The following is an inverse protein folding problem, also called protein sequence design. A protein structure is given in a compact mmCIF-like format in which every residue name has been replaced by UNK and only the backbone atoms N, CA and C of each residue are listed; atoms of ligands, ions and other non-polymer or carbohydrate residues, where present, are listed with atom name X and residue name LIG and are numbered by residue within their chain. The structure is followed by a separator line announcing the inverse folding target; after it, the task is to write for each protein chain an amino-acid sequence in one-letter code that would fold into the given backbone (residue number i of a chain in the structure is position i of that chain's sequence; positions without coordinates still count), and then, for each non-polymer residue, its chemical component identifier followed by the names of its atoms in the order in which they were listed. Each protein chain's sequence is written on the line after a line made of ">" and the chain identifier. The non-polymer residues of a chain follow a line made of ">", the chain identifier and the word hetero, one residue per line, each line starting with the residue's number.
data_IF_067392815684
#
_entry.id   IF_067392815684
#
_cell.length_a   1.000
_cell.length_b   1.000
_cell.length_c   1.000
_cell.angle_alpha   90.00
_cell.angle_beta   90.00
_cell.angle_gamma   90.00
#
_symmetry.space_group_name_H-M   'P 1'
#
loop_
_entity.id
_entity.type
_entity.pdbx_description
1 polymer ?
#
# COMPACT_ATOMS: atom_id res chain seq x y z
N UNK A 1 -37.55 18.64 -43.99
CA UNK A 1 -36.90 18.85 -42.94
C UNK A 1 -36.03 17.42 -42.37
N UNK A 2 -34.71 17.23 -42.98
CA UNK A 2 -33.72 16.37 -42.28
C UNK A 2 -32.88 16.79 -41.43
N UNK A 3 -32.98 15.29 -40.41
CA UNK A 3 -32.40 15.51 -39.25
C UNK A 3 -31.44 14.95 -39.50
N UNK A 4 -29.88 15.65 -39.21
CA UNK A 4 -28.80 14.49 -39.13
C UNK A 4 -28.35 14.12 -37.76
N UNK A 5 -28.23 13.00 -37.42
CA UNK A 5 -27.66 12.38 -36.26
C UNK A 5 -26.56 12.44 -36.15
N UNK A 6 -25.97 12.56 -35.30
CA UNK A 6 -24.83 12.98 -34.94
C UNK A 6 -24.36 12.16 -34.32
N UNK A 7 -23.51 11.24 -34.42
CA UNK A 7 -23.01 10.29 -33.93
C UNK A 7 -21.97 10.44 -32.78
N UNK A 8 -22.33 10.49 -31.72
CA UNK A 8 -21.85 11.18 -30.66
C UNK A 8 -20.79 9.53 -30.45
N UNK A 9 -19.38 9.75 -30.74
CA UNK A 9 -18.00 8.47 -30.77
C UNK A 9 -17.89 8.62 -29.30
N UNK A 10 -18.52 7.62 -28.13
CA UNK A 10 -17.47 7.78 -26.85
C UNK A 10 -16.43 7.14 -26.97
N UNK A 11 -15.33 7.42 -26.79
CA UNK A 11 -14.19 7.35 -26.57
C UNK A 11 -14.16 6.62 -25.29
N UNK A 12 -14.07 5.69 -25.21
CA UNK A 12 -13.67 4.87 -23.60
C UNK A 12 -12.52 5.33 -23.53
N UNK A 13 -12.60 6.34 -22.69
CA UNK A 13 -11.17 6.23 -21.80
C UNK A 13 -10.56 4.91 -21.15
N UNK A 14 -9.36 4.75 -22.08
CA UNK A 14 -8.66 3.55 -20.97
C UNK A 14 -8.44 4.12 -19.47
N UNK A 15 -9.05 3.98 -18.96
CA UNK A 15 -8.63 4.22 -17.19
C UNK A 15 -7.11 3.38 -17.16
N UNK A 16 -6.30 4.28 -16.87
CA UNK A 16 -4.94 3.66 -16.64
C UNK A 16 -5.31 2.75 -15.04
N UNK A 17 -4.96 1.35 -15.43
CA UNK A 17 -5.32 0.61 -14.15
C UNK A 17 -3.55 0.70 -13.04
N UNK A 18 -4.25 1.57 -11.93
CA UNK A 18 -3.29 1.24 -10.81
C UNK A 18 -2.48 0.30 -10.81
N UNK A 19 -0.96 0.65 -11.04
CA UNK A 19 0.16 -0.63 -10.78
C UNK A 19 0.18 -0.79 -9.02
N UNK A 20 -0.41 -1.80 -8.59
CA UNK A 20 -0.61 -2.22 -7.45
C UNK A 20 0.23 -3.07 -7.36
N UNK A 21 1.02 -3.35 -5.92
CA UNK A 21 1.63 -4.61 -5.03
C UNK A 21 1.45 -4.78 -3.95
N UNK A 22 1.76 -5.94 -3.21
CA UNK A 22 0.99 -6.35 -1.87
C UNK A 22 2.10 -6.90 -1.91
N UNK A 23 2.42 -7.27 -0.31
CA UNK A 23 3.18 -8.08 0.59
C UNK A 23 2.44 -8.29 1.67
N UNK A 24 1.93 -9.91 1.46
CA UNK A 24 0.99 -10.59 2.54
C UNK A 24 2.39 -11.44 2.98
N UNK A 25 3.43 -11.95 3.09
CA UNK A 25 4.64 -12.42 3.90
C UNK A 25 5.79 -11.79 3.50
N UNK A 26 6.65 -11.56 4.38
CA UNK A 26 8.17 -11.22 4.10
C UNK A 26 8.91 -12.30 4.20
N UNK A 27 10.20 -12.03 3.96
CA UNK A 27 11.38 -13.17 3.93
C UNK A 27 12.68 -13.06 4.49
N UNK A 28 12.48 -11.68 4.78
CA UNK A 28 13.89 -11.04 5.54
C UNK A 28 13.40 -10.14 6.28
N UNK A 29 14.76 -10.08 7.91
CA UNK A 29 13.53 -8.88 8.54
C UNK A 29 15.03 -8.09 9.04
N UNK A 30 15.87 -8.19 8.56
CA UNK A 30 17.41 -7.69 8.57
C UNK A 30 18.15 -7.07 7.30
N UNK A 31 17.64 -6.24 6.45
CA UNK A 31 18.21 -5.28 5.72
C UNK A 31 18.30 -6.16 4.15
N UNK A 32 17.98 -7.16 3.97
CA UNK A 32 17.75 -8.01 2.81
C UNK A 32 16.25 -7.50 2.09
N UNK A 33 15.86 -7.91 1.15
CA UNK A 33 14.96 -7.03 0.16
C UNK A 33 13.64 -8.24 0.22
N UNK A 34 12.26 -7.37 0.34
CA UNK A 34 11.41 -8.28 0.06
C UNK A 34 10.59 -8.27 -0.79
N UNK A 35 10.39 -8.61 -2.03
CA UNK A 35 9.80 -8.27 -2.89
C UNK A 35 8.30 -8.55 -2.73
N UNK A 36 7.64 -8.18 -3.66
CA UNK A 36 5.74 -8.11 -3.90
C UNK A 36 5.48 -9.74 -3.64
N UNK A 37 4.50 -10.45 -2.90
CA UNK A 37 3.81 -11.75 -3.15
C UNK A 37 2.61 -11.64 -4.28
N UNK A 38 2.36 -10.17 -4.26
CA UNK A 38 1.05 -10.02 -5.26
C UNK A 38 0.72 -9.01 -5.95
N UNK A 39 -0.33 -8.84 -6.94
CA UNK A 39 -0.69 -7.14 -6.99
C UNK A 39 -0.57 -7.76 -8.95
N UNK A 40 -0.89 -6.27 -9.26
CA UNK A 40 -0.81 -6.17 -10.95
C UNK A 40 -0.02 -5.31 -11.71
N UNK A 41 1.37 -4.83 -10.78
CA UNK A 41 2.12 -3.89 -10.51
C UNK A 41 3.24 -4.72 -11.84
N UNK A 42 4.16 -3.58 -12.44
CA UNK A 42 4.69 -4.42 -13.79
C UNK A 42 6.12 -4.41 -13.08
N UNK A 43 6.39 -3.38 -12.40
CA UNK A 43 7.33 -3.05 -11.71
C UNK A 43 7.99 -4.01 -10.75
N UNK A 44 9.34 -3.84 -9.99
CA UNK A 44 9.96 -4.82 -8.89
C UNK A 44 10.36 -4.02 -7.81
N UNK A 45 8.97 -3.06 -7.02
CA UNK A 45 9.49 -2.91 -5.80
C UNK A 45 9.80 -3.54 -4.72
N UNK A 46 10.90 -2.37 -3.92
CA UNK A 46 10.86 -3.93 -2.44
C UNK A 46 11.14 -3.13 -1.08
N UNK A 47 10.68 -3.96 -0.16
CA UNK A 47 10.69 -3.30 1.35
C UNK A 47 12.03 -3.58 1.79
N UNK A 48 12.10 -3.19 2.45
CA UNK A 48 13.52 -3.36 3.59
C UNK A 48 13.76 -3.12 4.31
N UNK A 49 13.83 -3.69 5.82
CA UNK A 49 13.89 -3.31 7.31
C UNK A 49 15.15 -2.51 7.32
N UNK A 50 15.39 -1.21 7.87
CA UNK A 50 16.36 -0.03 7.59
C UNK A 50 17.12 0.06 9.17
N UNK A 51 15.90 -0.54 9.83
CA UNK A 51 16.26 -0.08 11.68
C UNK A 51 15.42 -1.09 12.42
N UNK A 52 16.25 -1.04 13.57
CA UNK A 52 15.21 -2.50 14.13
C UNK A 52 15.81 -3.69 13.95
N UNK A 53 14.93 -4.72 14.91
CA UNK A 53 15.56 -5.91 14.66
C UNK A 53 14.36 -6.86 15.30
N UNK A 54 13.17 -6.87 14.16
CA UNK A 54 11.75 -7.44 14.02
C UNK A 54 12.96 -9.09 13.34
N UNK A 55 11.90 -9.48 13.42
CA UNK A 55 12.04 -11.44 13.07
C UNK A 55 11.13 -11.40 11.83
N UNK A 56 10.85 -12.64 11.21
CA UNK A 56 9.79 -13.03 10.56
C UNK A 56 9.38 -14.68 10.89
N UNK A 57 7.99 -14.65 11.75
CA UNK A 57 7.58 -15.30 12.70
C UNK A 57 7.11 -15.83 11.71
N UNK A 58 6.47 -17.66 11.91
CA UNK A 58 5.96 -18.57 10.86
C UNK A 58 4.99 -18.04 10.37
N UNK A 59 4.57 -17.24 10.24
CA UNK A 59 3.02 -16.70 9.55
C UNK A 59 3.00 -16.15 8.50
N UNK A 60 5.04 -15.65 8.16
CA UNK A 60 5.38 -14.47 7.19
C UNK A 60 5.46 -13.23 7.66
N UNK A 61 4.89 -12.86 8.52
CA UNK A 61 4.53 -11.54 9.07
C UNK A 61 6.21 -10.94 9.97
N UNK A 62 6.13 -9.88 9.81
CA UNK A 62 7.50 -8.92 10.25
C UNK A 62 6.75 -8.57 12.18
N UNK A 63 7.33 -9.21 12.70
CA UNK A 63 7.30 -8.62 14.14
C UNK A 63 8.43 -8.50 15.24
N UNK A 64 8.43 -7.12 15.88
CA UNK A 64 9.66 -6.50 16.51
C UNK A 64 9.06 -6.89 17.87
N UNK A 65 9.72 -7.47 18.61
CA UNK A 65 9.53 -8.56 20.01
C UNK A 65 10.21 -7.12 21.22
N UNK A 66 10.88 -6.57 20.90
CA UNK A 66 11.77 -5.67 21.96
C UNK A 66 11.95 -4.11 21.70
N UNK A 67 11.69 -4.19 20.58
CA UNK A 67 11.80 -2.55 20.00
C UNK A 67 10.55 -1.98 18.61
N UNK A 68 10.84 -0.90 18.11
CA UNK A 68 10.22 -0.11 17.15
C UNK A 68 11.36 -0.73 16.20
N UNK A 69 11.12 -0.86 14.99
CA UNK A 69 11.10 -1.09 13.50
C UNK A 69 10.65 0.03 12.51
N UNK A 70 11.81 0.27 11.48
CA UNK A 70 11.69 1.29 10.02
C UNK A 70 11.95 0.39 9.12
N UNK A 71 10.82 0.21 7.98
CA UNK A 71 11.21 0.13 6.56
C UNK A 71 11.23 1.29 5.85
N UNK A 72 11.63 0.98 4.29
CA UNK A 72 11.83 1.68 3.45
C UNK A 72 11.01 0.93 2.53
N UNK A 73 10.35 1.33 1.55
CA UNK A 73 9.98 1.28 -0.02
C UNK A 73 10.92 1.55 -0.82
N UNK A 74 11.75 0.89 -1.74
CA UNK A 74 12.75 1.07 -2.79
C UNK A 74 11.58 0.43 -4.18
N UNK A 75 12.41 1.32 -5.16
CA UNK A 75 12.30 0.55 -6.79
C UNK A 75 10.45 1.41 -7.16
N UNK A 76 9.82 1.77 -6.38
CA UNK A 76 8.86 2.45 -7.16
C UNK A 76 8.62 3.23 -8.30
N UNK A 77 9.70 3.79 -8.33
CA UNK A 77 10.28 4.65 -9.94
C UNK A 77 9.35 5.70 -10.27
N UNK A 78 8.88 6.04 -11.06
CA UNK A 78 7.85 7.52 -11.12
C UNK A 78 6.31 6.98 -10.62
N UNK A 79 6.11 7.75 -9.91
CA UNK A 79 4.57 7.51 -9.03
C UNK A 79 3.83 9.35 -9.11
N UNK A 80 2.36 8.13 -9.23
CA UNK A 80 1.43 9.53 -9.43
C UNK A 80 0.65 9.01 -8.29
N UNK A 81 0.13 10.23 -7.68
CA UNK A 81 -0.84 10.10 -6.49
C UNK A 81 -0.57 8.66 -6.04
N UNK A 82 0.57 8.41 -5.30
CA UNK A 82 0.71 7.44 -4.09
C UNK A 82 -0.20 6.76 -3.35
N UNK A 83 -0.68 5.57 -3.35
CA UNK A 83 -1.33 5.26 -2.07
C UNK A 83 -0.61 4.09 -1.62
N UNK A 84 -0.88 3.94 -0.02
CA UNK A 84 -0.34 2.78 1.02
C UNK A 84 -1.29 2.70 2.04
N UNK A 85 -1.78 0.79 2.10
CA UNK A 85 -2.51 0.07 2.75
C UNK A 85 -1.00 -0.64 4.07
N UNK A 86 -1.15 0.34 4.97
CA UNK A 86 -0.62 -0.59 6.21
C UNK A 86 -1.61 -1.61 6.70
N UNK A 87 -1.37 -2.79 7.08
CA UNK A 87 -2.07 -3.78 7.81
C UNK A 87 -1.52 -4.24 9.04
N UNK A 88 -1.15 -4.12 10.72
CA UNK A 88 -0.19 -5.43 11.22
C UNK A 88 -1.60 -5.20 12.53
N UNK A 89 -0.71 -6.16 13.51
CA UNK A 89 -0.89 -6.17 14.91
C UNK A 89 0.06 -5.35 16.25
N UNK A 90 -0.67 -5.42 17.09
CA UNK A 90 0.03 -5.05 18.18
C UNK A 90 0.00 -3.58 18.63
N UNK A 91 1.46 -3.41 18.69
CA UNK A 91 1.82 -1.69 18.84
C UNK A 91 1.40 -0.82 17.48
N UNK A 92 0.94 0.42 17.79
CA UNK A 92 0.87 1.51 16.84
C UNK A 92 1.98 1.56 16.07
N UNK A 93 1.58 2.04 14.52
CA UNK A 93 2.90 2.81 13.63
C UNK A 93 2.48 4.13 14.03
N UNK A 94 4.02 4.44 13.70
CA UNK A 94 4.51 6.06 14.05
C UNK A 94 4.18 7.05 12.78
N UNK A 95 2.93 7.41 12.96
CA UNK A 95 2.08 8.06 11.58
C UNK A 95 3.25 9.37 11.57
N UNK A 96 3.70 10.13 12.33
CA UNK A 96 5.43 11.17 12.14
C UNK A 96 6.18 10.63 11.46
N UNK A 97 6.59 9.13 11.44
CA UNK A 97 7.57 8.92 10.63
C UNK A 97 6.73 8.66 8.81
N UNK A 98 5.85 8.56 8.26
CA UNK A 98 5.76 8.31 7.28
C UNK A 98 5.85 9.52 6.05
N UNK A 99 6.56 9.44 5.42
CA UNK A 99 7.20 10.30 3.95
C UNK A 99 7.41 9.34 2.77
N UNK A 100 7.59 9.74 1.72
CA UNK A 100 7.81 9.89 0.47
C UNK A 100 8.88 10.59 -0.06
N UNK A 101 10.62 10.28 -0.21
CA UNK A 101 11.19 10.96 -0.18
C UNK A 101 11.51 10.44 -1.74
N UNK A 102 11.64 11.99 -1.60
CA UNK A 102 12.36 12.68 -3.31
C UNK A 102 13.28 13.40 -3.58
N UNK A 103 13.69 13.89 -5.17
CA UNK A 103 15.14 15.10 -4.88
C UNK A 103 14.43 15.87 -3.93
N UNK A 104 13.44 16.23 -4.21
CA UNK A 104 13.19 17.72 -4.19
C UNK A 104 12.87 17.63 -1.98
N UNK A 105 12.92 16.74 -1.66
CA UNK A 105 12.58 16.77 0.24
C UNK A 105 11.54 15.59 0.39
N UNK A 106 11.77 15.19 1.59
CA UNK A 106 10.28 14.84 2.04
C UNK A 106 8.77 15.15 1.56
N UNK A 107 8.09 14.22 1.04
CA UNK A 107 6.46 14.88 1.37
C UNK A 107 5.81 13.49 1.91
N UNK A 108 4.97 14.18 2.81
CA UNK A 108 4.05 13.62 3.61
C UNK A 108 2.78 13.43 3.33
N UNK A 109 2.01 12.23 3.70
CA UNK A 109 1.07 12.04 3.49
C UNK A 109 0.16 12.69 4.11
N UNK A 110 -1.57 12.04 3.34
CA UNK A 110 -2.37 12.53 4.52
C UNK A 110 -2.88 10.95 4.91
N UNK A 111 -2.53 11.02 6.28
CA UNK A 111 -3.00 9.27 6.73
C UNK A 111 -4.53 9.30 7.12
N UNK A 112 -5.30 8.18 7.10
CA UNK A 112 -6.41 7.42 7.65
C UNK A 112 -6.25 6.48 8.46
N UNK A 113 -6.74 6.20 9.99
CA UNK A 113 -6.48 5.98 10.82
C UNK A 113 -7.85 4.81 10.31
N UNK A 114 -7.83 3.53 9.88
CA UNK A 114 -8.82 2.90 9.86
C UNK A 114 -9.16 2.00 10.88
N UNK A 115 -7.88 1.74 11.71
CA UNK A 115 -8.55 0.88 13.20
C UNK A 115 -7.05 1.11 13.74
N UNK A 116 -7.34 1.22 15.40
CA UNK A 116 -6.22 2.09 15.97
C UNK A 116 -6.28 2.14 17.65
N UNK A 117 -6.11 0.26 18.00
CA UNK A 117 -6.03 -0.13 19.37
C UNK A 117 -4.78 -0.21 19.48
N UNK A 118 -4.06 0.38 20.94
CA UNK A 118 -2.93 0.39 21.58
C UNK A 118 -2.73 -1.00 22.37
N UNK A 119 -1.76 -1.62 21.78
CA UNK A 119 -1.26 -3.11 22.93
C UNK A 119 -1.19 -4.61 22.27
N UNK A 120 -0.34 -5.33 22.93
CA UNK A 120 -0.73 -6.45 22.19
C UNK A 120 -1.98 -7.03 21.65
N UNK A 121 -1.58 -7.60 19.92
CA UNK A 121 -2.86 -8.49 19.51
C UNK A 121 -4.13 -7.23 19.26
N UNK A 122 -4.05 -6.16 19.49
CA UNK A 122 -4.64 -4.80 18.67
C UNK A 122 -4.17 -4.82 17.19
N UNK A 123 -5.36 -4.42 16.02
CA UNK A 123 -5.85 -4.61 14.65
C UNK A 123 -5.31 -2.60 14.50
N UNK A 124 -4.49 -2.64 13.92
CA UNK A 124 -3.62 -1.71 13.38
C UNK A 124 -3.66 -1.41 11.93
N UNK A 125 -4.41 -0.35 10.94
CA UNK A 125 -4.80 -0.60 9.98
C UNK A 125 -4.92 0.96 9.50
N UNK A 126 -4.19 2.03 8.33
CA UNK A 126 -3.77 2.94 8.01
C UNK A 126 -4.06 2.96 6.34
N UNK A 127 -4.56 3.39 5.97
CA UNK A 127 -4.53 4.14 4.77
C UNK A 127 -3.98 5.54 4.53
N UNK A 128 -2.51 5.87 3.45
CA UNK A 128 -2.15 6.69 3.31
C UNK A 128 -2.14 7.06 2.00
N UNK A 129 -2.24 8.20 1.53
CA UNK A 129 -2.24 8.90 0.07
C UNK A 129 -1.36 10.50 0.35
N UNK A 130 -0.53 10.23 -1.10
CA UNK A 130 0.56 11.33 -1.13
C UNK A 130 -0.28 12.16 -2.40
N UNK A 131 -0.13 13.42 -2.31
CA UNK A 131 -0.61 14.43 -3.66
C UNK A 131 0.91 14.87 -4.15
N UNK A 132 1.36 13.68 -4.91
CA UNK A 132 2.21 13.47 -5.51
C UNK A 132 2.82 13.45 -6.74
N UNK A 133 3.19 13.66 -7.93
CA UNK A 133 3.78 13.06 -8.96
C UNK A 133 5.26 13.43 -9.14
N UNK A 134 5.92 12.20 -9.90
CA UNK A 134 7.28 12.19 -10.10
C UNK A 134 7.94 11.33 -9.42
N UNK A 135 9.42 11.03 -9.73
CA UNK A 135 10.47 10.03 -9.35
C UNK A 135 10.17 9.85 -7.66
N UNK A 136 9.92 9.07 -7.37
CA UNK A 136 10.28 8.09 -5.98
C UNK A 136 11.49 8.05 -5.38
N UNK A 137 12.34 8.18 -4.70
CA UNK A 137 13.12 7.63 -4.24
C UNK A 137 13.27 6.32 -3.38
N UNK A 138 12.11 6.63 -1.76
CA UNK A 138 11.72 5.56 -1.30
C UNK A 138 10.72 6.13 -0.63
N UNK A 139 9.74 5.18 0.12
CA UNK A 139 8.84 5.84 1.20
C UNK A 139 9.30 4.89 2.55
N UNK A 140 9.19 6.36 3.76
CA UNK A 140 9.70 5.87 4.78
C UNK A 140 8.36 5.37 5.21
N UNK A 141 8.34 4.30 6.48
CA UNK A 141 7.15 4.20 7.98
C UNK A 141 7.95 3.27 8.83
N UNK A 142 7.34 3.38 10.06
CA UNK A 142 7.72 2.36 10.83
C UNK A 142 6.89 2.49 12.07
N UNK A 143 7.40 1.67 13.03
CA UNK A 143 6.43 1.47 14.45
C UNK A 143 7.33 2.13 15.87
N UNK A 144 5.99 2.85 16.79
CA UNK A 144 6.89 3.59 17.60
C UNK A 144 7.28 2.81 18.89
N UNK A 145 6.56 1.48 19.16
CA UNK A 145 7.08 0.61 20.28
C UNK A 145 7.38 -1.26 20.28
N UNK A 146 7.55 -1.79 21.02
CA UNK A 146 7.78 -3.06 20.95
C UNK A 146 6.33 -3.68 20.76
N UNK A 147 6.73 -4.77 20.08
CA UNK A 147 5.16 -5.95 19.86
C UNK A 147 4.58 -5.40 18.77
N UNK A 148 5.08 -4.33 17.78
CA UNK A 148 4.49 -4.51 16.62
C UNK A 148 4.37 -5.57 15.28
N UNK A 149 3.67 -5.38 14.93
CA UNK A 149 3.69 -6.67 13.65
C UNK A 149 3.21 -5.73 12.80
N UNK A 150 3.96 -6.25 11.58
CA UNK A 150 3.41 -5.88 10.02
C UNK A 150 2.72 -7.05 9.32
N UNK A 151 1.73 -7.37 8.86
CA UNK A 151 1.41 -8.30 8.37
C UNK A 151 0.76 -8.16 6.89
N UNK A 152 0.50 -7.31 6.63
CA UNK A 152 0.26 -6.89 4.85
C UNK A 152 0.39 -5.58 4.98
N UNK A 153 1.15 -5.22 3.65
CA UNK A 153 1.55 -3.64 3.04
C UNK A 153 0.82 -3.91 1.44
N UNK A 154 0.02 -2.88 1.00
CA UNK A 154 -0.49 -2.61 -0.20
C UNK A 154 0.30 -1.22 -0.93
N UNK A 155 0.63 -1.21 -1.98
CA UNK A 155 0.76 0.64 -2.30
C UNK A 155 0.41 0.40 -3.84
N UNK A 156 -0.11 1.28 -3.95
CA UNK A 156 -0.93 1.63 -5.37
C UNK A 156 0.64 2.71 -5.79
N UNK A 157 1.04 3.14 -6.77
CA UNK A 157 2.05 3.67 -7.67
C UNK A 157 1.58 4.83 -8.79
N UNK A 158 0.53 4.13 -9.42
CA UNK A 158 -0.32 5.37 -10.26
C UNK A 158 -2.23 5.25 -9.75
N UNK A 159 -2.65 6.02 -9.55
CA UNK A 159 -3.60 6.40 -8.87
C UNK A 159 -4.62 7.86 -9.72
N UNK A 160 -5.39 7.34 -10.82
CA UNK A 160 -6.59 8.44 -10.33
C UNK A 160 -6.91 7.37 -9.28
N UNK A 161 -7.60 8.47 -8.01
CA UNK A 161 -8.65 7.57 -6.75
C UNK A 161 -8.72 6.60 -6.37
N UNK A 162 -7.74 5.61 -5.86
CA UNK A 162 -8.38 4.08 -5.60
C UNK A 162 -9.49 4.73 -4.71
N UNK A 163 -11.04 4.00 -5.21
CA UNK A 163 -11.87 4.12 -4.27
C UNK A 163 -11.96 3.40 -3.00
N UNK A 164 -11.96 4.15 -2.34
CA UNK A 164 -11.98 4.39 -0.74
C UNK A 164 -12.17 2.71 -0.05
N UNK A 165 -11.60 2.19 0.43
CA UNK A 165 -11.01 0.91 1.48
C UNK A 165 -11.94 -0.17 1.03
N UNK A 166 -13.21 -0.03 1.45
CA UNK A 166 -14.79 -0.79 0.61
C UNK A 166 -15.12 -1.00 -0.32
N UNK A 167 -14.38 -0.39 -1.33
CA UNK A 167 -14.64 -0.82 -2.66
C UNK A 167 -13.85 -2.03 -3.43
N UNK A 168 -13.02 -2.31 -2.71
CA UNK A 168 -12.28 -3.64 -3.23
C UNK A 168 -13.38 -4.62 -3.13
N UNK A 169 -13.69 -4.62 -1.90
CA UNK A 169 -15.10 -5.69 -0.89
C UNK A 169 -15.66 -5.87 -2.16
N UNK A 170 -16.62 -5.17 -2.60
CA UNK A 170 -17.36 -4.84 -3.71
C UNK A 170 -17.40 -5.40 -4.93
N UNK A 171 -15.80 -5.11 -5.37
CA UNK A 171 -15.37 -5.52 -6.71
C UNK A 171 -15.75 -7.41 -6.99
N UNK A 172 -14.65 -7.47 -5.96
CA UNK A 172 -14.97 -9.03 -5.32
C UNK A 172 -15.87 -9.63 -5.66
N UNK A 173 -17.13 -8.82 -4.95
CA UNK A 173 -18.35 -9.81 -5.00
C UNK A 173 -19.42 -9.23 -5.46
N UNK A 174 -19.05 -8.69 -6.66
CA UNK A 174 -18.89 -7.92 -7.88
C UNK A 174 -18.79 -9.16 -9.39
N UNK A 175 -17.98 -9.87 -8.97
CA UNK A 175 -17.13 -10.72 -9.76
C UNK A 175 -17.87 -12.32 -9.32
N UNK A 176 -18.96 -12.62 -8.44
CA UNK A 176 -19.54 -13.61 -7.82
C UNK A 176 -20.81 -13.80 -8.52
N UNK A 177 -21.62 -12.56 -9.31
CA UNK A 177 -23.01 -12.84 -9.02
C UNK A 177 -23.17 -12.89 -10.91
N UNK A 178 -22.51 -13.43 -11.56
CA UNK A 178 -22.47 -14.19 -13.27
C UNK A 178 -22.21 -15.59 -13.41
N UNK A 179 -22.65 -16.51 -12.56
CA UNK A 179 -22.78 -17.73 -13.05
C UNK A 179 -24.17 -18.00 -13.62
N UNK A 180 -24.65 -17.71 -14.52
CA UNK A 180 -25.72 -18.07 -15.34
C UNK A 180 -25.89 -19.41 -15.13
N UNK A 181 -26.65 -19.95 -14.43
CA UNK A 181 -27.29 -21.52 -14.87
C UNK A 181 -27.79 -21.90 -16.21
N UNK A 182 -27.09 -22.18 -17.05
CA UNK A 182 -27.96 -22.88 -18.21
C UNK A 182 -28.74 -24.17 -17.69
#
# INVERSE_FOLDING_TARGET
>A
MKYSTLAFTLATATAASADVYVWESFTDAGGGTNAPTGGNGTGSPSLVVVSGSPFVAGSGNLYGPSGPFTMHLYGAGFVSNPTMEIAGLGSIFDTSSFYLNTAQGPVFPTVEVTSGGEGFGAFNTYSLSWDYAGPAIFFNFGTIAPHASLDRLTIGTLGETIPAPGALALLGLAGLGRRRRA
#
